data_IF_634831375549
#
_entry.id   IF_634831375549
#
_cell.length_a   1.000
_cell.length_b   1.000
_cell.length_c   1.000
_cell.angle_alpha   90.00
_cell.angle_beta   90.00
_cell.angle_gamma   90.00
#
_symmetry.space_group_name_H-M   'P 1'
#
loop_
_entity.id
_entity.type
_entity.pdbx_description
1 polymer ?
#
# COMPACT_ATOMS: atom_id res chain seq x y z
N UNK A 1 -14.15 -4.20 -14.73
CA UNK A 1 -12.89 -3.93 -14.09
C UNK A 1 -12.22 -5.47 -13.72
N UNK A 2 -10.83 -5.53 -13.43
CA UNK A 2 -10.37 -6.69 -13.24
C UNK A 2 -9.72 -6.81 -11.61
N UNK A 3 -10.15 -7.62 -11.11
CA UNK A 3 -10.04 -8.78 -10.22
C UNK A 3 -9.37 -9.99 -9.98
N UNK A 4 -8.46 -9.44 -8.88
CA UNK A 4 -7.58 -10.92 -7.98
C UNK A 4 -8.19 -11.73 -7.65
N UNK A 5 -8.85 -10.96 -6.86
CA UNK A 5 -9.43 -11.44 -5.46
C UNK A 5 -10.60 -10.65 -5.00
N UNK A 6 -11.70 -11.30 -4.59
CA UNK A 6 -13.47 -10.37 -3.91
C UNK A 6 -13.24 -11.89 -3.34
N UNK A 7 -13.17 -11.07 -1.49
CA UNK A 7 -13.49 -11.68 -0.62
C UNK A 7 -13.90 -11.46 0.53
N UNK A 8 -13.88 -11.78 1.92
CA UNK A 8 -13.62 -11.06 3.32
C UNK A 8 -12.46 -11.65 4.02
N UNK A 9 -12.28 -10.61 4.85
CA UNK A 9 -10.57 -10.65 5.40
C UNK A 9 -11.25 -9.53 7.12
N UNK A 10 -11.92 -11.15 8.01
CA UNK A 10 -11.93 -10.52 9.05
C UNK A 10 -13.31 -9.51 8.67
N UNK A 11 -13.43 -8.41 9.43
CA UNK A 11 -14.52 -7.70 8.94
C UNK A 11 -14.79 -6.87 7.90
N UNK A 12 -14.17 -6.88 7.29
CA UNK A 12 -14.01 -6.02 5.76
C UNK A 12 -13.58 -7.11 4.22
N UNK A 13 -14.52 -6.02 3.74
CA UNK A 13 -14.60 -6.81 1.71
C UNK A 13 -13.05 -6.51 1.86
N UNK A 14 -12.28 -7.31 1.15
CA UNK A 14 -11.37 -6.87 0.28
C UNK A 14 -11.24 -7.06 -1.01
N UNK A 15 -11.20 -6.47 -2.18
CA UNK A 15 -11.27 -6.29 -3.68
C UNK A 15 -9.99 -6.14 -3.83
N UNK A 16 -8.92 -7.33 -4.31
CA UNK A 16 -7.66 -7.55 -5.09
C UNK A 16 -7.86 -6.89 -6.47
N UNK A 17 -7.16 -5.54 -6.65
CA UNK A 17 -7.52 -5.09 -8.50
C UNK A 17 -5.90 -5.65 -9.26
N UNK A 18 -6.33 -6.28 -10.36
CA UNK A 18 -5.23 -6.23 -11.26
C UNK A 18 -4.72 -5.43 -11.73
N UNK A 19 -3.86 -5.95 -12.56
CA UNK A 19 -2.71 -4.73 -13.46
C UNK A 19 -1.51 -4.02 -12.44
N UNK A 20 -0.78 -3.56 -12.96
CA UNK A 20 0.45 -2.46 -12.20
C UNK A 20 0.96 -2.05 -13.16
N UNK A 21 1.46 -0.16 -12.93
CA UNK A 21 2.32 0.59 -13.46
C UNK A 21 3.72 0.49 -13.43
N UNK A 22 4.04 -0.27 -12.18
CA UNK A 22 5.14 -1.06 -11.22
C UNK A 22 5.37 -2.31 -11.76
N UNK A 23 6.50 -2.88 -11.81
CA UNK A 23 7.18 -4.26 -11.86
C UNK A 23 8.18 -4.50 -11.03
N UNK A 24 7.56 -4.09 -9.74
CA UNK A 24 8.58 -4.64 -8.53
C UNK A 24 8.62 -6.48 -8.31
N UNK A 25 9.88 -6.42 -8.53
CA UNK A 25 10.52 -7.78 -8.75
C UNK A 25 9.87 -8.56 -7.27
N UNK A 26 9.93 -8.45 -6.47
CA UNK A 26 8.94 -9.00 -5.34
C UNK A 26 7.90 -9.11 -5.05
N UNK A 27 6.97 -8.53 -6.07
CA UNK A 27 5.23 -8.60 -5.80
C UNK A 27 4.76 -9.69 -6.51
N UNK A 28 3.89 -9.95 -5.33
CA UNK A 28 3.11 -11.51 -5.94
C UNK A 28 2.13 -11.09 -7.19
N UNK A 29 1.50 -10.08 -6.61
CA UNK A 29 -0.04 -9.48 -7.32
C UNK A 29 0.03 -9.50 -8.91
N UNK A 30 1.25 -8.77 -9.66
CA UNK A 30 1.52 -8.46 -11.03
C UNK A 30 1.71 -9.88 -11.64
N UNK A 31 1.37 -11.05 -11.16
CA UNK A 31 1.61 -12.15 -11.72
C UNK A 31 0.28 -13.26 -11.79
N UNK A 32 -0.48 -12.94 -10.90
CA UNK A 32 -1.87 -13.76 -10.70
C UNK A 32 -2.79 -13.44 -11.58
N UNK A 33 -3.78 -14.57 -11.90
CA UNK A 33 -4.88 -14.49 -12.41
C UNK A 33 -5.79 -13.52 -12.38
N UNK A 34 -6.66 -12.94 -13.41
CA UNK A 34 -7.49 -12.25 -12.78
C UNK A 34 -9.18 -12.85 -13.40
N UNK A 35 -10.30 -12.43 -12.73
CA UNK A 35 -11.76 -12.49 -13.43
C UNK A 35 -12.30 -10.94 -13.76
N UNK A 36 -12.57 -10.51 -14.47
CA UNK A 36 -13.68 -9.63 -15.00
C UNK A 36 -15.01 -9.54 -13.97
N UNK A 37 -15.44 -8.27 -13.39
CA UNK A 37 -16.28 -8.06 -13.08
C UNK A 37 -17.04 -6.65 -13.27
N UNK A 38 -18.36 -6.56 -13.46
CA UNK A 38 -18.99 -5.78 -13.36
C UNK A 38 -19.08 -4.66 -12.14
N UNK A 39 -19.76 -3.59 -11.94
CA UNK A 39 -19.69 -2.53 -10.98
C UNK A 39 -20.71 -3.48 -10.00
N UNK A 40 -21.74 -3.55 -10.87
CA UNK A 40 -22.93 -4.23 -10.23
C UNK A 40 -22.86 -6.00 -9.19
N UNK A 41 -22.17 -6.28 -10.24
CA UNK A 41 -21.46 -7.87 -9.73
C UNK A 41 -20.85 -7.63 -8.08
N UNK A 42 -20.06 -6.50 -8.13
CA UNK A 42 -18.81 -5.98 -6.68
C UNK A 42 -19.69 -5.55 -5.87
N UNK A 43 -20.82 -4.87 -6.19
CA UNK A 43 -21.52 -4.06 -5.50
C UNK A 43 -22.38 -5.09 -5.10
N UNK A 44 -22.86 -5.99 -5.57
CA UNK A 44 -23.75 -7.03 -4.95
C UNK A 44 -23.35 -8.29 -4.19
N UNK A 45 -21.87 -8.23 -4.31
CA UNK A 45 -20.87 -9.09 -3.63
C UNK A 45 -20.80 -8.16 -2.35
N UNK A 46 -20.30 -7.25 -2.30
CA UNK A 46 -20.58 -6.40 -0.89
C UNK A 46 -21.83 -5.77 0.00
N UNK A 47 -22.74 -5.99 -1.05
CA UNK A 47 -23.89 -5.45 -0.39
C UNK A 47 -24.56 -7.36 0.32
N UNK A 48 -24.18 -8.40 0.15
CA UNK A 48 -24.38 -9.34 0.54
C UNK A 48 -23.14 -10.00 1.08
N UNK A 49 -22.15 -8.68 1.81
CA UNK A 49 -21.42 -9.62 2.63
C UNK A 49 -22.04 -8.75 4.09
N UNK A 50 -21.65 -8.95 5.00
CA UNK A 50 -21.95 -8.19 6.51
C UNK A 50 -20.88 -7.22 7.37
N UNK A 51 -20.18 -7.45 6.06
CA UNK A 51 -18.82 -6.34 6.05
C UNK A 51 -20.03 -4.71 6.16
N UNK A 52 -18.70 -3.28 6.28
CA UNK A 52 -19.47 -2.41 7.07
C UNK A 52 -17.61 -1.72 6.22
N UNK A 53 -16.74 -2.54 5.94
CA UNK A 53 -15.93 -1.88 5.33
C UNK A 53 -15.20 -2.41 4.04
N UNK A 54 -14.55 -1.60 2.93
CA UNK A 54 -14.40 -2.24 2.17
C UNK A 54 -12.26 -1.46 1.92
N UNK A 55 -11.50 -2.66 1.58
CA UNK A 55 -10.06 -2.20 1.48
C UNK A 55 -10.25 -2.70 0.02
N UNK A 56 -9.75 -1.66 -0.75
CA UNK A 56 -9.68 -1.68 -1.91
C UNK A 56 -7.94 -1.58 -2.27
N UNK A 57 -7.63 -2.33 -3.05
CA UNK A 57 -5.84 -2.77 -3.09
C UNK A 57 -5.65 -4.38 -3.76
N UNK A 58 -4.64 -4.71 -3.25
CA UNK A 58 -4.19 -5.99 -4.44
C UNK A 58 -2.70 -5.28 -5.26
N UNK A 59 -2.90 -5.48 -7.00
CA UNK A 59 -2.19 -4.52 -7.76
C UNK A 59 -2.04 -3.08 -7.75
N UNK A 60 -2.37 -2.45 -8.62
CA UNK A 60 -2.96 -0.93 -8.88
C UNK A 60 -3.82 -0.61 -9.20
N UNK A 61 -5.14 -0.55 -8.20
CA UNK A 61 -6.36 0.09 -8.74
C UNK A 61 -6.56 1.49 -9.45
N UNK A 62 -5.71 2.27 -9.24
CA UNK A 62 -6.48 3.69 -10.06
C UNK A 62 -5.56 3.36 -11.85
N UNK A 63 -5.86 2.12 -12.13
CA UNK A 63 -5.27 1.53 -13.85
C UNK A 63 -6.73 1.27 -13.90
N UNK A 64 -7.90 1.22 -13.30
CA UNK A 64 -8.84 0.79 -13.99
C UNK A 64 -10.05 2.27 -14.16
N UNK A 65 -10.74 2.01 -15.16
CA UNK A 65 -11.38 2.54 -15.35
C UNK A 65 -12.88 3.31 -14.79
N UNK A 66 -13.42 2.01 -14.16
CA UNK A 66 -14.39 1.65 -13.43
C UNK A 66 -14.06 2.15 -12.17
N UNK A 67 -12.99 2.29 -11.35
CA UNK A 67 -13.02 2.68 -10.25
C UNK A 67 -13.27 3.69 -8.88
N UNK A 68 -13.63 4.80 -9.48
CA UNK A 68 -14.23 6.40 -9.03
C UNK A 68 -15.70 5.57 -9.46
N UNK A 69 -16.48 5.31 -10.03
CA UNK A 69 -18.05 4.94 -10.15
C UNK A 69 -18.18 3.75 -9.04
N UNK A 70 -17.23 3.06 -8.92
CA UNK A 70 -17.46 2.00 -7.81
C UNK A 70 -16.90 2.73 -6.60
N UNK A 71 -16.38 3.66 -6.31
CA UNK A 71 -15.69 4.11 -4.90
C UNK A 71 -17.02 5.00 -5.09
N UNK A 72 -17.84 5.26 -5.66
CA UNK A 72 -18.95 6.29 -5.09
C UNK A 72 -20.16 5.24 -5.05
N UNK A 73 -20.36 4.65 -5.65
CA UNK A 73 -21.71 3.25 -5.34
C UNK A 73 -21.24 2.47 -3.98
N UNK A 74 -19.93 2.05 -3.84
CA UNK A 74 -19.75 1.76 -2.44
C UNK A 74 -19.83 2.39 -1.04
N UNK A 75 -19.49 3.85 -1.40
CA UNK A 75 -19.51 5.18 -0.67
C UNK A 75 -21.21 5.45 -0.81
N UNK A 76 -22.12 5.17 -1.58
CA UNK A 76 -23.19 5.43 -1.27
C UNK A 76 -24.44 4.14 -0.78
N UNK A 77 -23.61 3.23 -0.49
CA UNK A 77 -24.19 2.21 0.37
C UNK A 77 -23.93 1.97 2.12
N UNK A 78 -23.01 3.54 1.95
CA UNK A 78 -22.47 3.76 3.49
C UNK A 78 -21.50 2.76 4.25
N UNK A 79 -20.46 2.49 3.11
CA UNK A 79 -19.64 2.07 2.70
C UNK A 79 -18.29 2.89 3.80
N UNK A 80 -17.43 2.44 4.48
CA UNK A 80 -15.94 2.86 5.17
C UNK A 80 -15.09 2.11 3.77
N UNK A 81 -14.75 3.20 3.34
CA UNK A 81 -13.82 2.87 2.13
C UNK A 81 -12.20 3.35 2.41
N UNK A 82 -11.59 2.08 2.54
CA UNK A 82 -9.59 2.58 2.54
C UNK A 82 -9.38 2.02 0.80
N UNK A 83 -8.68 2.99 0.19
CA UNK A 83 -8.18 3.01 -1.23
C UNK A 83 -6.53 2.99 -0.94
N UNK A 84 -5.99 1.35 -1.16
CA UNK A 84 -4.09 1.45 -1.45
C UNK A 84 -4.21 1.90 -3.00
N UNK A 85 -2.89 3.07 -2.95
CA UNK A 85 -2.70 2.80 -4.44
C UNK A 85 -0.84 2.96 -4.24
N UNK A 86 0.27 2.94 -5.56
CA UNK A 86 1.27 3.44 -5.43
C UNK A 86 1.71 4.80 -5.98
N UNK A 87 0.80 5.71 -5.81
CA UNK A 87 0.37 7.22 -6.27
C UNK A 87 0.94 7.72 -7.29
N UNK A 88 1.09 6.56 -7.93
CA UNK A 88 1.43 7.42 -9.70
C UNK A 88 0.29 8.11 -10.28
N UNK A 89 -1.01 8.23 -9.66
CA UNK A 89 -2.38 8.71 -9.96
C UNK A 89 -2.97 9.59 -9.28
N UNK A 90 -2.28 10.58 -9.21
CA UNK A 90 -2.89 11.62 -7.82
C UNK A 90 -4.39 12.11 -8.11
N UNK A 91 -4.44 12.16 -9.35
CA UNK A 91 -5.66 12.92 -9.98
C UNK A 91 -6.56 11.72 -9.59
N UNK A 92 -6.26 10.84 -9.51
CA UNK A 92 -7.50 9.85 -9.12
C UNK A 92 -7.82 9.47 -7.41
N UNK A 93 -6.69 10.03 -6.72
CA UNK A 93 -6.76 10.11 -5.30
C UNK A 93 -7.66 11.54 -5.35
N UNK A 94 -7.29 12.47 -5.80
CA UNK A 94 -8.33 13.40 -5.39
C UNK A 94 -9.80 13.65 -5.86
N UNK A 95 -9.59 13.33 -6.54
CA UNK A 95 -11.49 12.72 -7.51
C UNK A 95 -11.89 11.74 -5.86
N UNK A 96 -10.78 10.68 -5.55
CA UNK A 96 -12.04 9.76 -4.40
C UNK A 96 -11.99 10.66 -3.05
N UNK A 97 -11.62 11.49 -2.78
CA UNK A 97 -11.67 12.30 -1.54
C UNK A 97 -12.95 12.27 -0.78
N UNK A 98 -14.01 13.10 -1.64
CA UNK A 98 -15.01 12.78 -1.14
C UNK A 98 -15.79 11.30 -0.06
N UNK A 99 -15.26 10.32 -0.97
CA UNK A 99 -16.01 9.29 -0.63
C UNK A 99 -15.34 8.20 -0.10
N UNK A 100 -14.07 8.49 0.23
CA UNK A 100 -12.97 7.41 0.66
C UNK A 100 -12.81 8.09 2.30
N UNK A 101 -12.62 7.21 3.14
CA UNK A 101 -11.94 7.18 4.82
C UNK A 101 -10.65 7.94 4.44
N UNK A 102 -9.61 7.15 3.96
CA UNK A 102 -8.13 7.23 3.84
C UNK A 102 -7.73 6.69 2.44
N UNK A 103 -6.39 6.34 2.96
CA UNK A 103 -5.66 6.10 1.73
C UNK A 103 -4.91 5.06 2.68
N UNK A 104 -4.15 4.27 1.79
CA UNK A 104 -2.60 3.64 2.31
C UNK A 104 -1.97 4.02 0.98
N UNK A 105 -0.79 4.58 1.01
CA UNK A 105 0.46 4.80 -0.02
C UNK A 105 1.92 3.97 0.65
N UNK A 106 2.28 3.63 -0.33
CA UNK A 106 3.67 3.05 0.01
C UNK A 106 5.05 3.71 -0.26
N UNK A 107 5.66 3.53 0.70
CA UNK A 107 6.88 4.39 0.67
C UNK A 107 8.20 3.37 0.28
N UNK A 108 8.95 3.63 -0.78
CA UNK A 108 9.70 1.95 -1.29
C UNK A 108 11.36 2.29 -0.30
N UNK A 109 11.93 3.56 0.07
CA UNK A 109 13.04 3.66 -0.18
C UNK A 109 12.80 5.66 0.19
N UNK A 110 14.03 6.04 0.59
CA UNK A 110 13.89 7.73 0.55
C UNK A 110 13.88 7.83 -0.94
N UNK A 111 13.42 9.33 -1.01
CA UNK A 111 12.74 9.54 -2.74
C UNK A 111 14.22 10.12 -3.19
N UNK A 112 15.12 10.04 -2.95
CA UNK A 112 16.55 10.41 -3.13
C UNK A 112 17.64 9.79 -3.56
N UNK A 113 16.97 8.50 -3.60
CA UNK A 113 17.80 6.93 -3.59
C UNK A 113 17.31 6.54 -5.03
N UNK A 114 17.66 7.14 -6.28
CA UNK A 114 17.22 6.46 -7.29
C UNK A 114 16.89 5.54 -8.12
N UNK A 115 18.28 5.25 -7.71
CA UNK A 115 18.60 3.73 -8.53
C UNK A 115 18.32 2.77 -7.72
N UNK A 116 17.75 3.26 -6.06
CA UNK A 116 16.45 1.68 -5.37
C UNK A 116 15.22 2.33 -5.63
N UNK A 117 15.29 2.81 -6.01
CA UNK A 117 13.37 3.40 -6.33
C UNK A 117 13.33 2.02 -8.17
N UNK A 118 14.41 2.68 -8.94
CA UNK A 118 14.44 1.79 -10.32
C UNK A 118 14.22 0.61 -10.06
N UNK A 119 15.18 -0.24 -9.23
CA UNK A 119 15.04 -1.66 -9.09
C UNK A 119 14.17 -2.26 -8.07
N UNK A 120 13.59 -1.57 -6.76
CA UNK A 120 12.50 -1.79 -5.80
C UNK A 120 10.93 -1.92 -6.99
N UNK A 121 10.71 -0.88 -8.00
CA UNK A 121 9.70 -0.71 -8.66
C UNK A 121 9.66 -1.28 -9.81
N UNK A 122 10.74 -1.32 -10.73
CA UNK A 122 11.35 -2.22 -11.39
C UNK A 122 10.49 -1.18 -12.88
N UNK A 123 10.77 0.25 -12.76
CA UNK A 123 10.44 1.35 -13.86
C UNK A 123 11.82 1.92 -14.16
N UNK A 124 11.94 2.23 -15.08
CA UNK A 124 13.24 2.85 -15.93
C UNK A 124 14.01 4.42 -14.96
N UNK A 125 14.70 4.50 -15.16
CA UNK A 125 15.58 5.68 -14.57
C UNK A 125 14.73 7.52 -15.05
N UNK A 126 14.52 7.06 -16.66
CA UNK A 126 13.42 7.92 -17.23
C UNK A 126 12.27 8.12 -16.57
N UNK A 127 12.00 7.39 -15.69
CA UNK A 127 10.21 7.44 -15.08
C UNK A 127 10.22 7.77 -13.34
N UNK A 128 11.49 7.85 -13.00
CA UNK A 128 12.31 7.69 -11.50
C UNK A 128 11.37 8.95 -11.26
N UNK A 129 12.15 9.76 -11.66
CA UNK A 129 11.72 11.66 -11.62
C UNK A 129 9.77 11.83 -11.38
N UNK A 130 9.55 11.54 -12.31
CA UNK A 130 7.82 11.43 -12.62
C UNK A 130 7.55 10.49 -11.20
N UNK A 131 7.73 9.27 -11.00
CA UNK A 131 7.00 8.75 -10.01
C UNK A 131 7.55 8.92 -8.74
N UNK A 132 8.74 9.86 -8.30
CA UNK A 132 8.90 10.38 -7.32
C UNK A 132 7.85 11.76 -6.87
N UNK A 133 7.87 12.37 -7.96
CA UNK A 133 7.08 14.00 -8.23
C UNK A 133 5.46 13.21 -7.70
N UNK A 134 5.06 12.47 -8.68
CA UNK A 134 3.44 12.10 -8.56
C UNK A 134 3.41 10.95 -6.80
N UNK A 135 4.48 10.39 -6.45
CA UNK A 135 4.38 9.85 -5.27
C UNK A 135 3.75 11.14 -3.83
N UNK A 136 4.88 12.55 -4.13
CA UNK A 136 5.17 13.35 -3.60
C UNK A 136 3.44 13.60 -3.54
N UNK A 137 3.38 14.22 -4.69
CA UNK A 137 1.88 14.94 -4.46
C UNK A 137 0.46 14.28 -4.29
N UNK A 138 0.18 12.82 -3.97
CA UNK A 138 -0.35 11.80 -3.87
C UNK A 138 -0.21 11.79 -2.46
N UNK A 139 1.22 11.59 -1.54
CA UNK A 139 1.03 11.80 -0.08
C UNK A 139 0.54 13.13 0.46
N UNK A 140 0.63 14.35 0.05
CA UNK A 140 0.24 15.44 0.22
C UNK A 140 -1.44 15.49 0.28
N UNK A 141 -1.94 15.65 -0.99
CA UNK A 141 -3.76 14.84 -0.99
C UNK A 141 -3.93 13.86 -0.33
N UNK A 142 -3.30 12.51 0.20
CA UNK A 142 -4.01 11.93 1.29
C UNK A 142 -3.60 12.15 2.60
N UNK A 143 -2.78 13.04 3.10
CA UNK A 143 -2.45 13.62 4.45
C UNK A 143 -4.06 14.36 4.85
N UNK A 144 -5.04 14.64 3.68
CA UNK A 144 -5.78 15.55 4.40
C UNK A 144 -7.11 14.65 5.07
N UNK A 145 -7.09 13.13 4.47
CA UNK A 145 -7.94 12.24 5.04
C UNK A 145 -6.64 11.68 6.33
N UNK A 146 -7.39 10.16 6.60
CA UNK A 146 -6.91 9.50 7.30
C UNK A 146 -5.50 8.63 6.18
N UNK A 147 -4.31 8.50 6.74
CA UNK A 147 -3.39 8.19 5.85
C UNK A 147 -2.76 6.95 6.68
N UNK A 148 -2.47 6.30 5.73
CA UNK A 148 -1.26 4.91 6.33
C UNK A 148 -0.13 4.79 5.33
N UNK A 149 0.89 5.13 5.91
CA UNK A 149 2.10 4.68 5.30
C UNK A 149 2.61 3.04 5.11
N UNK A 150 3.00 2.24 3.95
CA UNK A 150 4.00 1.49 4.03
C UNK A 150 5.05 1.55 3.76
N UNK A 151 6.07 0.80 4.28
CA UNK A 151 7.05 0.53 4.34
C UNK A 151 7.54 -1.24 4.05
N UNK A 152 8.05 -1.97 2.98
CA UNK A 152 8.67 -2.74 3.09
C UNK A 152 9.96 -2.95 3.47
N UNK A 153 10.35 -3.76 4.45
CA UNK A 153 11.11 -4.01 5.14
C UNK A 153 12.40 -4.55 4.33
N UNK A 154 12.89 -4.37 3.37
CA UNK A 154 13.86 -5.22 2.61
C UNK A 154 15.30 -4.74 3.02
N UNK A 155 16.30 -5.41 3.65
CA UNK A 155 17.69 -5.25 4.15
C UNK A 155 18.56 -4.82 3.12
N UNK A 156 19.28 -3.94 3.10
CA UNK A 156 20.21 -2.84 2.08
C UNK A 156 19.46 -2.05 1.37
N UNK A 157 18.15 -1.75 1.44
CA UNK A 157 17.47 -0.59 1.04
C UNK A 157 16.92 -0.33 2.20
N UNK A 158 16.28 -0.79 3.10
CA UNK A 158 15.53 -0.06 3.97
C UNK A 158 16.27 -0.31 5.26
N UNK A 159 17.40 0.82 6.06
CA UNK A 159 18.21 0.95 6.84
C UNK A 159 18.02 2.06 8.08
N UNK A 160 18.47 2.02 9.06
CA UNK A 160 17.91 2.87 10.33
C UNK A 160 18.63 4.39 9.27
N UNK A 161 19.59 4.34 7.99
CA UNK A 161 19.70 5.95 8.04
C UNK A 161 18.64 5.98 6.91
N UNK A 162 18.11 5.18 6.06
CA UNK A 162 17.19 5.61 5.08
C UNK A 162 15.36 5.75 5.99
N UNK A 163 15.67 5.10 7.08
CA UNK A 163 14.15 5.20 7.98
C UNK A 163 14.15 6.96 8.27
N UNK A 164 15.28 7.11 8.67
CA UNK A 164 16.05 8.34 9.51
C UNK A 164 15.53 9.73 8.18
N UNK A 165 15.85 9.29 6.90
CA UNK A 165 15.78 9.61 5.94
C UNK A 165 14.29 9.97 5.12
N UNK A 166 13.46 8.68 5.61
CA UNK A 166 12.13 9.36 5.15
C UNK A 166 11.11 9.53 6.20
N UNK A 167 11.52 9.85 7.66
CA UNK A 167 10.98 10.47 8.56
C UNK A 167 10.20 11.70 8.01
N UNK A 168 10.58 12.77 7.48
CA UNK A 168 10.15 14.35 6.68
C UNK A 168 8.33 13.71 6.02
N UNK A 169 8.88 12.81 5.21
CA UNK A 169 7.72 12.53 4.81
C UNK A 169 6.83 11.83 5.15
N UNK A 170 6.99 10.93 6.33
CA UNK A 170 6.11 10.24 7.41
C UNK A 170 5.23 11.08 7.67
N UNK A 171 5.76 11.99 8.26
CA UNK A 171 5.49 13.13 8.94
C UNK A 171 4.09 13.80 8.52
N UNK A 172 3.20 13.37 9.60
CA UNK A 172 1.57 13.69 9.53
C UNK A 172 0.72 12.80 8.89
N UNK A 173 1.26 11.10 8.84
CA UNK A 173 0.57 10.17 8.48
C UNK A 173 -0.02 9.81 9.89
N UNK A 174 -1.08 9.37 9.64
CA UNK A 174 -1.91 8.70 11.10
C UNK A 174 -1.44 7.95 11.86
N UNK A 175 -0.61 6.39 11.08
CA UNK A 175 0.20 5.90 11.13
C UNK A 175 1.17 5.51 10.22
N UNK A 176 2.22 4.59 10.25
CA UNK A 176 3.21 3.74 9.28
C UNK A 176 3.41 2.64 9.42
N UNK A 177 3.13 1.36 8.82
CA UNK A 177 2.88 -0.10 8.95
C UNK A 177 4.87 -0.44 8.30
N UNK A 178 5.38 -1.11 9.05
CA UNK A 178 6.42 -1.89 8.56
C UNK A 178 6.38 -3.24 8.23
N UNK A 179 6.76 -3.60 7.09
CA UNK A 179 6.00 -4.84 6.74
C UNK A 179 7.53 -5.65 6.44
N UNK A 180 7.75 -6.92 7.46
CA UNK A 180 8.81 -7.53 7.25
C UNK A 180 9.06 -8.28 5.78
N UNK A 181 10.31 -8.37 5.10
CA UNK A 181 10.04 -9.12 4.27
C UNK A 181 9.94 -10.44 4.10
N UNK A 182 8.96 -11.05 3.87
CA UNK A 182 9.17 -12.51 4.05
C UNK A 182 9.56 -13.32 3.21
N UNK A 183 9.85 -13.25 1.88
CA UNK A 183 10.51 -13.94 0.99
C UNK A 183 10.12 -15.23 0.92
N UNK A 184 8.50 -15.54 0.57
CA UNK A 184 7.74 -16.56 0.10
C UNK A 184 6.75 -15.91 -0.79
N UNK A 185 5.95 -17.16 -1.34
CA UNK A 185 4.98 -16.86 -2.83
C UNK A 185 4.13 -16.72 -2.08
N UNK A 186 3.12 -16.45 -0.46
CA UNK A 186 2.05 -16.01 -0.35
C UNK A 186 2.03 -14.43 -0.54
N UNK A 187 4.04 -14.20 -0.31
CA UNK A 187 3.13 -12.83 0.26
C UNK A 187 4.85 -11.48 -0.69
N UNK A 188 6.05 -12.37 -0.90
CA UNK A 188 6.66 -11.72 -1.69
C UNK A 188 7.89 -12.60 -2.34
N UNK A 189 8.13 -12.71 -3.61
CA UNK A 189 8.64 -13.56 -4.12
C UNK A 189 10.43 -12.96 -4.31
N UNK A 190 11.33 -14.48 -3.79
CA UNK A 190 12.61 -13.88 -3.63
C UNK A 190 13.43 -12.89 -4.57
N UNK A 191 14.14 -11.64 -3.68
CA UNK A 191 14.72 -10.64 -4.64
C UNK A 191 15.73 -10.78 -3.26
N UNK A 192 16.66 -9.54 -4.09
CA UNK A 192 18.10 -8.94 -3.60
C UNK A 192 18.84 -10.35 -2.61
N UNK A 193 18.95 -11.19 -3.04
CA UNK A 193 19.64 -12.82 -2.61
C UNK A 193 18.56 -13.18 -1.83
N UNK A 194 17.81 -12.53 -1.05
CA UNK A 194 16.96 -13.30 0.47
C UNK A 194 15.72 -14.31 0.19
N UNK A 195 15.84 -15.44 0.68
CA UNK A 195 15.22 -16.22 0.57
C UNK A 195 14.31 -16.82 1.62
N UNK A 196 14.15 -16.51 2.58
CA UNK A 196 13.59 -16.50 4.02
C UNK A 196 13.29 -14.76 4.42
N UNK A 197 12.47 -14.99 5.48
CA UNK A 197 12.21 -14.00 6.40
C UNK A 197 13.41 -12.83 6.94
N UNK A 198 13.75 -12.11 6.57
CA UNK A 198 14.23 -10.59 6.76
C UNK A 198 13.54 -8.91 7.13
N UNK A 199 14.10 -8.48 7.84
CA UNK A 199 15.30 -8.92 8.70
C UNK A 199 14.66 -9.27 9.74
N UNK A 200 15.77 -9.28 10.59
CA UNK A 200 15.25 -10.12 12.29
C UNK A 200 13.85 -9.36 12.74
N UNK A 201 13.01 -9.88 13.48
CA UNK A 201 11.70 -9.42 13.90
C UNK A 201 12.16 -7.82 14.91
N UNK A 202 13.18 -8.40 15.87
CA UNK A 202 14.11 -7.24 16.74
C UNK A 202 14.51 -5.99 15.86
N UNK A 203 15.34 -6.23 14.66
CA UNK A 203 15.64 -5.00 13.33
C UNK A 203 14.19 -4.28 13.16
N UNK A 204 12.90 -4.95 13.08
CA UNK A 204 12.06 -4.78 12.50
C UNK A 204 11.34 -3.68 13.75
N UNK A 205 11.87 -4.08 15.45
CA UNK A 205 11.46 -3.10 16.06
C UNK A 205 12.36 -2.04 16.27
N UNK A 206 13.74 -2.24 16.29
CA UNK A 206 14.43 -0.85 16.02
C UNK A 206 13.70 -0.10 14.98
N UNK A 207 14.06 0.00 13.90
CA UNK A 207 12.94 0.66 13.00
C UNK A 207 11.63 1.51 13.44
N UNK A 208 10.98 0.51 14.18
CA UNK A 208 9.83 1.28 14.38
C UNK A 208 9.72 2.03 15.54
N UNK A 209 10.90 1.67 16.19
CA UNK A 209 11.13 2.92 17.36
C UNK A 209 11.61 4.15 16.96
N UNK A 210 12.47 4.12 15.59
CA UNK A 210 12.64 5.55 15.16
C UNK A 210 12.01 6.07 14.81
N UNK A 211 10.83 5.48 14.10
CA UNK A 211 9.50 6.08 13.07
C UNK A 211 8.43 6.49 14.37
N UNK A 212 8.58 5.92 15.31
CA UNK A 212 7.37 6.37 15.83
C UNK A 212 7.53 7.67 16.92
N UNK A 213 9.13 8.16 16.43
CA UNK A 213 9.42 9.94 16.85
C UNK A 213 9.10 10.63 16.01
N UNK A 214 8.12 10.32 14.91
CA UNK A 214 7.33 11.32 14.35
C UNK A 214 6.12 10.98 14.18
N UNK A 215 5.73 9.89 14.20
CA UNK A 215 4.30 8.90 13.52
C UNK A 215 3.91 8.90 14.92
N UNK A 216 2.57 8.81 14.89
CA UNK A 216 1.75 8.71 16.59
C UNK A 216 1.33 6.62 16.92
N UNK A 217 1.32 6.28 15.32
CA UNK A 217 1.32 4.78 15.47
C UNK A 217 2.02 4.29 14.69
N UNK A 218 3.29 3.13 14.85
CA UNK A 218 3.71 2.22 14.05
C UNK A 218 3.06 1.30 14.03
N UNK A 219 3.00 0.19 12.95
CA UNK A 219 2.80 -1.42 13.43
C UNK A 219 3.53 -2.15 12.44
N UNK A 220 4.49 -2.88 13.27
CA UNK A 220 4.98 -3.81 12.39
C UNK A 220 4.39 -5.30 12.10
N UNK A 221 4.38 -5.93 10.82
CA UNK A 221 3.65 -7.37 10.43
C UNK A 221 4.76 -8.11 10.19
N UNK A 222 4.59 -8.87 10.33
CA UNK A 222 5.77 -9.93 9.61
C UNK A 222 5.60 -11.75 10.27
N UNK A 223 6.54 -12.30 10.49
CA UNK A 223 6.61 -13.96 10.95
C UNK A 223 5.95 -14.11 12.01
N UNK A 224 6.74 -13.10 13.07
CA UNK A 224 5.92 -13.43 14.69
C UNK A 224 4.39 -12.35 14.36
N UNK A 225 3.75 -12.66 13.53
CA UNK A 225 2.39 -11.94 13.81
C UNK A 225 2.32 -10.00 13.26
N UNK A 226 1.74 -9.10 14.26
CA UNK A 226 1.67 -8.01 14.31
C UNK A 226 1.77 -7.22 15.89
N UNK A 227 2.81 -6.72 15.96
CA UNK A 227 2.86 -5.33 16.94
C UNK A 227 2.65 -3.69 16.26
N UNK A 228 2.12 -3.09 17.67
CA UNK A 228 1.74 -1.41 17.38
C UNK A 228 2.64 -1.20 18.41
N UNK A 229 3.31 -0.16 18.23
CA UNK A 229 3.96 1.15 19.16
C UNK A 229 3.38 2.25 18.52
N UNK A 230 3.27 3.02 20.02
CA UNK A 230 2.49 4.14 19.88
C UNK A 230 1.34 4.39 20.60
N UNK A 231 0.37 5.44 20.56
CA UNK A 231 -0.49 5.81 20.97
C UNK A 231 -2.18 5.19 20.42
N UNK A 232 -2.61 4.53 21.09
CA UNK A 232 -4.30 3.75 21.01
C UNK A 232 -5.12 4.46 20.26
#
# INVERSE_FOLDING_TARGET
>A
MRLINMGLKGEQVRLDFFGCNLKCPYCIHIRQPFEEYSIDEVVDFVKNSAAKKVFIGGAEPTLQKDLIPLIERLYSMGMEIILKSDGMKPEVLEQSLPFVKGFVLELKVPFEDTAAIEELTGISSKRVEQYVANLKTSIDIAKTRWLRLWVRVIPGYVTEESVKRMLPVMEGACEVLLYQFLSNPDFDHPFAGYTSPVPAWEDMESLAAIVAEKVPRVIIVGENGRKIIGKE
#
